data_IF_521886897862
#
_entry.id   IF_521886897862
#
_cell.length_a   1.000
_cell.length_b   1.000
_cell.length_c   1.000
_cell.angle_alpha   90.00
_cell.angle_beta   90.00
_cell.angle_gamma   90.00
#
_symmetry.space_group_name_H-M   'P 1'
#
loop_
_entity.id
_entity.type
_entity.pdbx_description
1 polymer ?
#
# COMPACT_ATOMS: atom_id res chain seq x y z
N UNK A 1 -15.69 -15.38 9.35
CA UNK A 1 -15.32 -14.61 8.97
C UNK A 1 -14.25 -14.60 9.16
N UNK A 2 -12.82 -14.61 8.35
CA UNK A 2 -11.87 -14.79 8.59
C UNK A 2 -10.73 -13.51 9.42
N UNK A 3 -10.29 -13.70 10.32
CA UNK A 3 -9.64 -13.09 11.46
C UNK A 3 -8.49 -11.89 10.90
N UNK A 4 -8.77 -10.75 10.40
CA UNK A 4 -7.20 -10.04 9.78
C UNK A 4 -7.22 -9.00 11.00
N UNK A 5 -7.61 -9.54 12.30
CA UNK A 5 -6.88 -8.84 13.31
C UNK A 5 -4.99 -8.77 13.48
N UNK A 6 -4.32 -9.35 12.93
CA UNK A 6 -2.92 -9.42 12.69
C UNK A 6 -2.27 -7.98 11.77
N UNK A 7 -3.36 -8.12 11.18
CA UNK A 7 -2.78 -6.63 10.08
C UNK A 7 -2.72 -5.41 10.87
N UNK A 8 -1.93 -4.39 10.82
CA UNK A 8 -1.83 -3.29 11.50
C UNK A 8 -3.11 -2.39 10.48
N UNK A 9 -4.23 -1.97 11.80
CA UNK A 9 -4.79 -1.11 11.63
C UNK A 9 -4.63 0.49 11.20
N UNK A 10 -4.78 0.89 10.30
CA UNK A 10 -4.17 2.59 9.53
C UNK A 10 -5.71 3.49 10.18
N UNK A 11 -5.01 4.20 10.61
CA UNK A 11 -6.30 5.75 10.55
C UNK A 11 -7.10 5.62 8.87
N UNK A 12 -8.13 6.17 8.61
CA UNK A 12 -8.82 6.68 7.30
C UNK A 12 -8.07 7.80 6.88
N UNK A 13 -7.58 8.63 7.62
CA UNK A 13 -6.38 9.85 7.45
C UNK A 13 -5.20 9.29 6.69
N UNK A 14 -5.03 8.24 7.49
CA UNK A 14 -3.57 7.85 6.59
C UNK A 14 -3.58 6.60 5.39
N UNK A 15 -5.11 6.16 5.42
CA UNK A 15 -5.41 5.31 3.90
C UNK A 15 -5.21 6.09 2.99
N UNK A 16 -6.34 7.32 3.15
CA UNK A 16 -6.51 8.42 1.93
C UNK A 16 -5.58 9.29 1.91
N UNK A 17 -4.06 9.18 2.89
CA UNK A 17 -3.15 9.77 2.24
C UNK A 17 -2.47 8.93 1.06
N UNK A 18 -2.44 7.95 1.03
CA UNK A 18 -1.76 7.11 0.78
C UNK A 18 -2.10 6.72 -0.63
N UNK A 19 -3.65 6.52 -0.77
CA UNK A 19 -4.46 7.23 -2.12
C UNK A 19 -4.30 8.10 -2.74
N UNK A 20 -3.92 9.26 -2.33
CA UNK A 20 -3.39 10.93 -2.94
C UNK A 20 -2.63 10.51 -3.73
N UNK A 21 -1.49 9.95 -2.85
CA UNK A 21 0.12 9.67 -3.61
C UNK A 21 -0.20 8.78 -4.62
N UNK A 22 -1.16 7.77 -4.67
CA UNK A 22 -1.15 6.73 -6.00
C UNK A 22 -1.68 8.01 -6.89
N UNK A 23 -2.92 8.24 -6.58
CA UNK A 23 -3.44 9.11 -7.93
C UNK A 23 -2.57 10.48 -8.05
N UNK A 24 -1.84 10.88 -7.52
CA UNK A 24 -0.65 11.91 -8.01
C UNK A 24 0.51 10.97 -9.07
N UNK A 25 0.73 9.61 -8.53
CA UNK A 25 1.99 9.07 -8.94
C UNK A 25 1.57 8.48 -10.40
N UNK A 26 0.24 8.38 -10.65
CA UNK A 26 -0.31 8.22 -11.76
C UNK A 26 -1.69 8.56 -12.45
N UNK A 27 -1.39 9.80 -12.33
CA UNK A 27 -1.75 11.32 -12.80
C UNK A 27 -1.66 11.57 -14.42
N UNK A 28 -2.82 11.63 -15.14
CA UNK A 28 -1.89 12.04 -16.68
C UNK A 28 -1.31 13.09 -16.52
N UNK A 29 0.44 12.90 -17.38
CA UNK A 29 1.21 13.45 -17.65
C UNK A 29 0.41 15.34 -17.86
N UNK A 30 0.58 16.27 -16.58
CA UNK A 30 0.53 17.86 -16.72
C UNK A 30 1.38 18.24 -16.77
N UNK A 31 1.22 19.92 -17.72
CA UNK A 31 2.17 20.37 -17.54
C UNK A 31 2.66 20.98 -16.71
N UNK A 32 2.60 21.13 -15.20
CA UNK A 32 2.81 21.10 -13.95
C UNK A 32 3.41 20.25 -13.22
N UNK A 33 3.58 18.63 -13.60
CA UNK A 33 4.22 17.09 -13.30
C UNK A 33 5.36 16.70 -13.76
N UNK A 34 6.75 17.56 -13.12
CA UNK A 34 8.00 17.33 -13.77
C UNK A 34 8.14 15.57 -13.78
N UNK A 35 9.43 15.12 -14.94
CA UNK A 35 9.90 13.71 -14.51
C UNK A 35 10.35 13.55 -13.12
N UNK A 36 11.05 14.67 -12.51
CA UNK A 36 11.61 14.76 -11.21
C UNK A 36 10.76 14.67 -9.78
N UNK A 37 9.34 14.92 -10.01
CA UNK A 37 8.63 15.18 -9.17
C UNK A 37 7.81 13.65 -9.43
N UNK A 38 7.87 13.38 -10.70
CA UNK A 38 7.27 11.82 -10.85
C UNK A 38 8.11 10.53 -10.19
N UNK A 39 9.40 10.76 -10.33
CA UNK A 39 10.63 9.83 -9.62
C UNK A 39 10.74 10.47 -8.01
N UNK A 40 10.37 11.08 -7.63
CA UNK A 40 9.71 11.49 -6.11
C UNK A 40 8.47 10.91 -5.51
N UNK A 41 7.66 10.67 -6.28
CA UNK A 41 6.33 9.93 -5.81
C UNK A 41 6.58 8.78 -6.30
N UNK A 42 6.79 7.72 -6.75
CA UNK A 42 7.04 6.60 -7.25
C UNK A 42 8.15 6.11 -5.86
N UNK A 43 9.37 7.32 -5.49
CA UNK A 43 9.99 6.99 -4.18
C UNK A 43 9.37 6.22 -3.16
N UNK A 44 8.77 7.75 -3.15
CA UNK A 44 7.27 7.48 -1.76
C UNK A 44 6.98 6.87 -1.77
N UNK A 45 6.14 5.91 -3.22
CA UNK A 45 5.13 4.81 -2.98
C UNK A 45 5.87 3.85 -2.45
N UNK A 46 7.27 3.81 -3.21
CA UNK A 46 8.41 2.69 -2.66
C UNK A 46 8.55 2.48 -1.51
N UNK A 47 9.02 3.46 -0.75
CA UNK A 47 9.21 3.55 0.75
C UNK A 47 7.93 3.22 1.93
N UNK A 48 6.89 3.43 1.15
CA UNK A 48 5.55 3.09 1.55
C UNK A 48 5.15 1.80 1.66
N UNK A 49 5.39 1.23 0.73
CA UNK A 49 5.33 -0.17 0.09
C UNK A 49 6.21 -1.16 1.33
N UNK A 50 7.40 -0.78 1.44
CA UNK A 50 8.52 -1.20 1.96
C UNK A 50 7.82 -1.58 3.84
N UNK A 51 7.39 -0.74 4.17
CA UNK A 51 6.92 -0.20 5.75
C UNK A 51 6.33 -1.34 6.24
N UNK A 52 6.40 -2.18 7.43
CA UNK A 52 5.36 -2.73 7.82
C UNK A 52 3.63 -2.37 7.64
N UNK A 53 3.65 -1.34 8.14
CA UNK A 53 2.28 -0.79 8.47
C UNK A 53 1.27 -0.82 6.82
N UNK A 54 2.28 -1.25 5.59
CA UNK A 54 1.77 -1.24 4.24
C UNK A 54 0.49 -2.77 4.60
N UNK A 55 1.16 -3.78 5.22
CA UNK A 55 -0.26 -4.73 5.31
C UNK A 55 -1.45 -3.88 5.49
N UNK A 56 -1.65 -2.82 6.83
CA UNK A 56 -2.83 -2.31 6.58
C UNK A 56 -3.66 -1.64 5.50
N UNK A 57 -2.39 -1.43 4.45
CA UNK A 57 -3.46 -0.57 3.36
C UNK A 57 -3.91 -1.84 2.23
N UNK A 58 -3.59 -3.17 2.48
CA UNK A 58 -3.74 -4.28 1.67
C UNK A 58 -5.64 -3.75 1.83
N UNK A 59 -6.30 -4.32 2.93
CA UNK A 59 -7.62 -4.30 2.03
C UNK A 59 -8.42 -3.10 2.04
N UNK A 60 -8.12 -2.26 2.55
CA UNK A 60 -8.51 -0.59 2.20
C UNK A 60 -8.29 -0.26 0.74
N UNK A 61 -7.13 -0.63 -0.04
CA UNK A 61 -7.00 -0.38 -1.35
C UNK A 61 -7.77 -1.66 -2.29
N UNK A 62 -7.96 -2.79 -1.61
CA UNK A 62 -8.39 -3.72 -2.60
C UNK A 62 -9.92 -3.53 -2.90
N UNK A 63 -10.61 -2.59 -1.66
CA UNK A 63 -11.69 -2.16 -1.59
C UNK A 63 -12.44 -0.74 -2.05
N UNK A 64 -11.36 0.00 -2.57
CA UNK A 64 -11.31 0.95 -2.91
C UNK A 64 -12.36 1.31 -4.47
N UNK A 65 -12.42 2.60 -4.86
CA UNK A 65 -13.24 2.33 -5.87
C UNK A 65 -12.39 2.78 -7.10
N UNK A 66 -11.55 3.34 -7.19
CA UNK A 66 -10.23 3.41 -8.26
C UNK A 66 -9.39 2.28 -8.62
N UNK A 67 -9.33 1.47 -9.63
CA UNK A 67 -8.45 0.89 -9.96
C UNK A 67 -6.97 0.90 -10.02
N UNK A 68 -6.22 2.19 -10.02
CA UNK A 68 -4.75 1.89 -9.59
C UNK A 68 -4.70 2.24 -8.11
N UNK A 69 -5.41 2.19 -7.34
CA UNK A 69 -5.69 2.10 -5.85
C UNK A 69 -6.16 0.55 -5.70
N UNK A 70 -6.46 0.12 -6.35
CA UNK A 70 -6.69 -1.46 -6.12
C UNK A 70 -5.84 -2.11 -6.65
N UNK A 71 -4.95 -1.48 -7.92
CA UNK A 71 -3.74 -2.49 -8.45
C UNK A 71 -2.36 -2.29 -7.21
N UNK A 72 -2.21 -1.33 -7.08
CA UNK A 72 -1.15 -1.01 -5.53
C UNK A 72 -1.65 -1.64 -4.01
N UNK A 73 -2.53 -1.80 -4.09
CA UNK A 73 -3.21 -2.41 -3.40
C UNK A 73 -2.94 -4.12 -3.32
N UNK A 74 -3.13 -4.59 -4.65
CA UNK A 74 -2.59 -6.09 -4.97
C UNK A 74 -1.32 -6.21 -5.11
N UNK A 75 -0.55 -5.27 -5.57
CA UNK A 75 1.00 -5.43 -5.88
C UNK A 75 1.75 -5.46 -4.35
N UNK A 76 1.32 -4.65 -3.23
CA UNK A 76 1.32 -4.48 -1.97
C UNK A 76 1.52 -5.64 -1.36
N UNK A 77 0.25 -6.29 -1.82
CA UNK A 77 -0.22 -7.42 -1.25
C UNK A 77 0.75 -8.74 -1.61
N UNK A 78 1.09 -8.61 -2.76
CA UNK A 78 1.96 -9.75 -3.28
C UNK A 78 3.56 -9.65 -2.82
N UNK A 79 4.04 -8.25 -2.86
CA UNK A 79 5.93 -7.99 -2.39
C UNK A 79 5.66 -8.37 -0.88
N UNK A 80 4.12 -8.18 -0.35
CA UNK A 80 4.82 -8.34 1.29
C UNK A 80 4.42 -9.63 1.45
N UNK A 81 3.66 -10.47 0.78
CA UNK A 81 3.90 -11.88 0.77
C UNK A 81 5.11 -12.56 0.76
N UNK A 82 5.25 -12.07 -0.52
CA UNK A 82 6.97 -12.46 -0.99
C UNK A 82 8.24 -12.25 -0.01
N UNK A 83 8.10 -11.16 0.54
CA UNK A 83 8.85 -10.62 1.59
C UNK A 83 9.09 -10.92 3.25
N UNK A 84 7.33 -10.59 3.71
CA UNK A 84 7.72 -10.69 5.10
C UNK A 84 6.73 -11.74 5.58
N UNK A 85 6.02 -12.74 5.04
CA UNK A 85 5.50 -14.10 5.36
C UNK A 85 5.37 -14.26 6.18
N UNK A 86 7.01 -15.09 6.87
CA UNK A 86 7.23 -15.65 7.88
C UNK A 86 7.42 -14.36 9.07
N UNK A 87 7.85 -13.54 8.73
CA UNK A 87 7.97 -12.41 9.94
C UNK A 87 6.73 -12.16 11.12
N UNK A 88 6.20 -12.40 10.08
CA UNK A 88 4.59 -11.63 10.49
C UNK A 88 3.71 -12.79 11.16
N UNK A 89 3.39 -13.92 10.07
CA UNK A 89 2.57 -15.04 10.04
C UNK A 89 3.08 -16.04 10.93
N UNK A 90 4.38 -16.72 11.50
CA UNK A 90 4.67 -17.44 12.69
C UNK A 90 4.51 -17.19 13.81
N UNK A 91 3.92 -15.78 13.84
CA UNK A 91 4.07 -15.62 15.21
C UNK A 91 1.91 -16.10 15.75
N UNK A 92 1.45 -16.67 14.77
CA UNK A 92 0.35 -17.02 15.17
C UNK A 92 0.31 -18.72 14.98
N UNK A 93 1.40 -19.35 15.14
CA UNK A 93 2.09 -20.94 15.36
C UNK A 93 3.14 -21.14 16.47
N UNK A 94 3.02 -20.18 17.78
CA UNK A 94 3.66 -20.45 18.87
C UNK A 94 2.11 -21.31 19.72
N UNK A 95 2.08 -22.67 19.82
CA UNK A 95 1.64 -24.09 20.99
C UNK A 95 2.79 -24.52 21.35
#
# INVERSE_FOLDING_TARGET
>A
MSETSFLPILSQIDVERAAQLIHQAYAPPTTSTSPDDLKRLQHELFELQKRPEAWGLVIPFLEHSDSNVQFFGAHTAQVKIARDWYARMSSLYVF
#
